data_IF_269234463451
#
_entry.id   IF_269234463451
#
_cell.length_a   1.000
_cell.length_b   1.000
_cell.length_c   1.000
_cell.angle_alpha   90.00
_cell.angle_beta   90.00
_cell.angle_gamma   90.00
#
_symmetry.space_group_name_H-M   'P 1'
#
loop_
_entity.id
_entity.type
_entity.pdbx_description
1 polymer ?
#
# COMPACT_ATOMS: atom_id res chain seq x y z
N UNK A 1 -67.09 -22.44 5.00
CA UNK A 1 -66.33 -22.13 6.19
C UNK A 1 -64.83 -21.81 5.88
N UNK A 2 -64.50 -20.71 6.35
CA UNK A 2 -63.03 -20.54 6.36
C UNK A 2 -62.98 -20.58 7.84
N UNK A 3 -61.53 -21.59 7.58
CA UNK A 3 -60.59 -21.35 9.23
C UNK A 3 -59.47 -20.76 9.08
N UNK A 4 -59.56 -19.40 10.14
CA UNK A 4 -58.50 -18.96 10.53
C UNK A 4 -57.75 -19.62 10.96
N UNK A 5 -56.36 -19.38 10.70
CA UNK A 5 -55.25 -20.28 11.88
C UNK A 5 -54.78 -18.37 12.29
N UNK A 6 -54.69 -18.78 13.81
CA UNK A 6 -53.94 -17.87 14.92
C UNK A 6 -52.64 -18.22 14.25
N UNK A 7 -51.47 -17.61 14.02
CA UNK A 7 -50.45 -17.36 14.62
C UNK A 7 -49.47 -16.74 15.43
N UNK A 8 -49.22 -17.68 16.16
CA UNK A 8 -48.67 -16.98 17.55
C UNK A 8 -47.25 -15.94 17.58
N UNK A 9 -47.21 -15.36 17.90
CA UNK A 9 -45.97 -14.33 17.51
C UNK A 9 -44.99 -14.31 18.90
N UNK A 10 -44.00 -15.49 18.73
CA UNK A 10 -43.26 -15.53 19.86
C UNK A 10 -42.30 -14.65 19.70
N UNK A 11 -42.34 -13.52 20.78
CA UNK A 11 -41.11 -12.69 20.71
C UNK A 11 -39.91 -12.98 21.49
N UNK A 12 -38.97 -13.97 20.44
CA UNK A 12 -37.74 -14.26 21.33
C UNK A 12 -36.89 -12.53 21.53
N UNK A 13 -36.95 -12.35 23.03
CA UNK A 13 -36.08 -11.15 22.81
C UNK A 13 -34.75 -11.25 22.69
N UNK A 14 -34.21 -10.57 22.07
CA UNK A 14 -32.20 -10.63 21.47
C UNK A 14 -32.28 -9.84 22.56
N UNK A 15 -31.84 -10.36 23.96
CA UNK A 15 -30.75 -9.94 24.99
C UNK A 15 -29.10 -9.08 24.18
N UNK A 16 -29.20 -8.78 23.69
CA UNK A 16 -28.06 -7.74 22.97
C UNK A 16 -27.11 -7.91 24.54
N UNK A 17 -26.12 -8.47 24.63
CA UNK A 17 -25.02 -8.14 25.34
C UNK A 17 -24.52 -6.61 25.76
N UNK A 18 -25.28 -6.11 27.26
CA UNK A 18 -24.72 -4.96 26.88
C UNK A 18 -23.28 -4.98 27.61
N UNK A 19 -22.57 -4.14 26.10
CA UNK A 19 -21.23 -4.06 26.35
C UNK A 19 -20.99 -3.27 27.32
N UNK A 20 -19.98 -3.78 28.23
CA UNK A 20 -19.56 -3.30 29.49
C UNK A 20 -18.71 -2.35 29.40
N UNK A 21 -19.15 -1.17 29.58
CA UNK A 21 -18.16 0.41 29.25
C UNK A 21 -16.59 -0.52 29.77
N UNK A 22 -15.29 -0.53 28.93
CA UNK A 22 -14.55 -0.41 29.26
C UNK A 22 -13.99 -0.03 30.45
N UNK A 23 -13.56 0.13 31.26
CA UNK A 23 -12.77 1.17 32.34
C UNK A 23 -11.92 1.85 32.30
N UNK A 24 -11.61 2.89 32.13
CA UNK A 24 -9.89 3.37 32.05
C UNK A 24 -9.15 2.74 33.51
N UNK A 25 -8.15 1.45 33.21
CA UNK A 25 -7.35 0.76 34.39
C UNK A 25 -6.08 2.21 34.98
N UNK A 26 -6.37 2.42 35.69
CA UNK A 26 -5.44 3.87 36.83
C UNK A 26 -3.77 3.84 36.48
N UNK A 27 -3.56 1.67 36.12
CA UNK A 27 -1.81 1.85 35.47
C UNK A 27 -1.78 2.55 34.46
N UNK A 28 -2.83 1.66 33.35
CA UNK A 28 -2.87 2.55 32.02
C UNK A 28 -2.15 3.77 32.21
N UNK A 29 -3.32 4.33 32.52
CA UNK A 29 -3.14 5.44 32.96
C UNK A 29 -1.87 6.59 33.42
N UNK A 30 -1.25 5.99 34.22
CA UNK A 30 -0.29 6.35 34.59
C UNK A 30 0.91 6.19 33.80
N UNK A 31 1.02 5.21 33.05
CA UNK A 31 2.06 5.24 32.43
C UNK A 31 1.81 6.18 30.74
N UNK A 32 0.69 6.48 30.02
CA UNK A 32 0.63 7.65 29.35
C UNK A 32 1.16 9.03 30.17
N UNK A 33 0.11 9.26 31.30
CA UNK A 33 1.11 10.25 32.05
C UNK A 33 1.79 10.48 31.99
N UNK A 34 3.11 9.71 32.69
CA UNK A 34 4.26 9.48 32.23
C UNK A 34 5.54 9.92 31.37
N UNK A 35 4.54 9.58 30.08
CA UNK A 35 4.84 9.62 28.79
C UNK A 35 5.07 10.93 28.40
N UNK A 36 3.66 11.78 28.79
CA UNK A 36 3.16 12.85 28.46
C UNK A 36 4.36 13.67 29.19
N UNK A 37 4.64 13.77 30.37
CA UNK A 37 5.70 14.12 31.39
C UNK A 37 6.84 14.32 30.58
N UNK A 38 7.36 13.17 30.15
CA UNK A 38 8.53 13.01 30.08
C UNK A 38 8.69 13.77 28.35
N UNK A 39 7.45 13.82 27.32
CA UNK A 39 7.43 14.93 26.24
C UNK A 39 7.37 16.84 26.64
N UNK A 40 7.03 16.60 27.69
CA UNK A 40 7.20 18.24 28.23
C UNK A 40 5.88 18.72 28.74
N UNK A 41 4.90 17.35 29.53
CA UNK A 41 3.59 17.90 29.95
C UNK A 41 2.86 18.11 29.08
N UNK A 42 1.61 17.93 29.35
CA UNK A 42 0.20 17.76 28.82
C UNK A 42 -0.32 19.21 28.32
N UNK A 43 0.01 20.70 29.45
CA UNK A 43 0.02 21.84 28.47
C UNK A 43 1.04 22.18 27.71
N UNK A 44 2.22 21.82 28.12
CA UNK A 44 2.66 22.70 26.26
C UNK A 44 2.43 21.48 25.14
N UNK A 45 1.87 19.86 25.85
CA UNK A 45 1.82 19.80 24.33
C UNK A 45 0.22 19.94 23.35
N UNK A 46 -1.04 20.44 24.59
CA UNK A 46 -2.39 20.62 24.09
C UNK A 46 -1.88 22.30 23.35
N UNK A 47 -0.93 22.96 24.03
CA UNK A 47 -0.32 24.36 23.19
C UNK A 47 0.23 24.42 22.08
N UNK A 48 0.74 22.87 21.55
CA UNK A 48 0.90 23.29 20.27
C UNK A 48 -0.49 23.25 18.96
N UNK A 49 -0.52 24.42 18.39
CA UNK A 49 -1.72 24.54 17.24
C UNK A 49 -0.97 24.36 16.05
N UNK A 50 0.16 24.43 16.05
CA UNK A 50 0.69 24.73 14.61
C UNK A 50 2.09 23.88 14.56
N UNK A 51 2.21 23.26 13.62
CA UNK A 51 4.08 22.46 13.52
C UNK A 51 4.48 22.45 11.85
N UNK A 52 5.63 22.93 11.89
CA UNK A 52 6.28 22.78 10.76
C UNK A 52 7.48 21.36 11.36
N UNK A 53 7.68 20.94 10.23
CA UNK A 53 8.64 19.70 9.71
C UNK A 53 9.26 19.90 8.77
N UNK A 54 10.76 20.25 8.75
CA UNK A 54 11.91 20.40 7.42
C UNK A 54 12.08 18.70 7.84
N UNK A 55 11.61 17.56 6.43
CA UNK A 55 12.01 16.33 6.49
C UNK A 55 12.53 15.45 5.50
N UNK A 56 13.35 14.07 5.82
CA UNK A 56 13.41 13.44 4.63
C UNK A 56 12.78 12.40 4.54
N UNK A 57 11.80 11.72 3.87
CA UNK A 57 11.28 10.88 3.95
C UNK A 57 12.26 9.34 2.94
N UNK A 58 12.72 8.47 3.80
CA UNK A 58 12.94 7.41 2.80
C UNK A 58 12.37 6.45 2.81
N UNK A 59 11.66 6.12 1.31
CA UNK A 59 11.16 5.11 0.52
C UNK A 59 11.47 3.96 0.48
N UNK A 60 10.85 2.61 1.15
CA UNK A 60 11.37 1.50 0.88
C UNK A 60 10.75 0.78 0.20
N UNK A 61 11.07 -0.14 -0.94
CA UNK A 61 10.35 -0.75 -1.40
C UNK A 61 9.77 -2.27 -0.88
N UNK A 62 8.32 -2.38 -0.59
CA UNK A 62 7.75 -2.97 0.36
C UNK A 62 8.61 -4.84 -0.48
N UNK A 63 9.09 -5.39 0.65
CA UNK A 63 10.13 -6.67 0.07
C UNK A 63 9.55 -7.51 0.89
N UNK A 64 9.70 -8.87 0.58
CA UNK A 64 9.70 -9.90 1.76
C UNK A 64 10.80 -10.92 1.64
N UNK A 65 11.62 -10.99 0.25
CA UNK A 65 12.81 -12.13 0.02
C UNK A 65 14.06 -12.19 1.14
N UNK A 66 13.85 -11.30 2.31
CA UNK A 66 14.81 -11.61 3.58
C UNK A 66 16.46 -11.08 3.02
N UNK A 67 16.38 -10.54 2.03
CA UNK A 67 18.11 -10.32 1.20
C UNK A 67 18.53 -9.09 2.22
N UNK A 68 19.54 -8.51 2.29
CA UNK A 68 20.71 -7.83 2.56
C UNK A 68 20.19 -6.18 1.40
N UNK A 69 19.77 -4.89 2.14
CA UNK A 69 19.69 -4.58 1.29
C UNK A 69 18.98 -4.09 0.12
N UNK A 70 18.27 -4.96 0.23
CA UNK A 70 17.35 -5.23 -1.38
C UNK A 70 16.17 -3.82 -0.92
N UNK A 71 16.35 -2.97 -0.28
CA UNK A 71 15.33 -2.19 -0.14
C UNK A 71 15.10 -0.77 -1.14
N UNK A 72 16.41 -0.72 -1.86
CA UNK A 72 16.70 0.64 -3.07
C UNK A 72 16.25 1.32 -2.99
N UNK A 73 16.18 2.31 -1.35
CA UNK A 73 15.33 3.62 -0.75
C UNK A 73 15.84 4.34 -1.76
N UNK A 74 14.63 5.51 -1.78
CA UNK A 74 14.52 6.72 -2.79
C UNK A 74 14.29 7.68 -1.50
N UNK A 75 14.69 8.86 -1.81
CA UNK A 75 15.10 9.97 -0.53
C UNK A 75 14.21 10.71 -1.04
N UNK A 76 13.03 11.77 -0.24
CA UNK A 76 12.10 12.79 -0.60
C UNK A 76 12.61 13.86 0.33
N UNK A 77 13.52 14.50 0.09
CA UNK A 77 12.91 16.10 0.98
C UNK A 77 11.58 17.07 0.71
N UNK A 78 11.04 17.21 2.16
CA UNK A 78 10.00 17.92 2.01
C UNK A 78 9.73 18.90 3.38
N UNK A 79 8.64 19.51 3.24
CA UNK A 79 8.40 19.93 4.22
C UNK A 79 6.57 19.74 4.55
N UNK A 80 6.52 19.20 6.13
CA UNK A 80 4.71 18.97 6.65
C UNK A 80 4.99 19.96 7.36
N UNK A 81 4.01 20.55 6.89
CA UNK A 81 2.89 21.97 7.82
C UNK A 81 1.84 21.55 8.48
N UNK A 82 1.67 21.97 9.53
CA UNK A 82 0.09 21.07 9.69
C UNK A 82 -0.36 22.40 11.45
N UNK A 83 -2.15 22.64 10.77
CA UNK A 83 -2.68 23.37 11.88
C UNK A 83 -3.47 22.34 12.32
N UNK A 84 -3.60 22.40 13.53
CA UNK A 84 -3.93 21.70 14.17
C UNK A 84 -5.59 22.23 15.00
N UNK A 85 -5.82 23.22 14.61
CA UNK A 85 -7.02 24.52 15.17
C UNK A 85 -8.17 24.54 13.46
N UNK A 86 -7.33 23.85 12.28
CA UNK A 86 -8.38 23.79 11.54
C UNK A 86 -7.76 22.69 10.96
N UNK A 87 -8.34 21.37 11.20
CA UNK A 87 -7.49 19.96 10.79
C UNK A 87 -6.97 20.50 9.53
N UNK A 88 -5.82 20.84 8.96
CA UNK A 88 -5.14 21.24 7.88
C UNK A 88 -3.63 21.10 7.63
N UNK A 89 -3.52 20.43 6.43
CA UNK A 89 -1.82 19.82 6.40
C UNK A 89 -1.52 20.11 4.74
N UNK A 90 -0.08 20.63 5.12
CA UNK A 90 0.48 21.08 3.34
C UNK A 90 2.25 20.29 4.08
N UNK A 91 2.10 19.49 2.56
CA UNK A 91 3.59 18.96 2.06
C UNK A 91 3.40 19.21 1.38
N UNK A 92 4.97 19.86 1.21
CA UNK A 92 6.11 20.46 -0.13
C UNK A 92 7.08 19.56 -0.16
N UNK A 93 6.91 18.84 -1.35
CA UNK A 93 7.98 18.11 -1.52
C UNK A 93 8.79 18.13 -2.67
N UNK A 94 10.28 18.00 -2.63
CA UNK A 94 11.37 18.55 -3.84
C UNK A 94 11.67 17.26 -4.20
N UNK A 95 11.57 17.43 -5.87
CA UNK A 95 12.18 16.31 -6.94
C UNK A 95 13.38 17.04 -7.96
N UNK A 96 14.37 17.16 -7.72
CA UNK A 96 15.40 17.65 -8.01
C UNK A 96 14.75 19.44 -8.40
N UNK A 97 14.42 19.75 -9.91
CA UNK A 97 14.37 21.37 -10.10
C UNK A 97 12.53 21.06 -10.11
N UNK A 98 11.62 20.22 -9.68
CA UNK A 98 10.21 20.09 -9.53
C UNK A 98 9.60 20.06 -8.12
N UNK A 99 8.87 20.77 -7.82
CA UNK A 99 8.07 20.93 -6.57
C UNK A 99 6.13 20.33 -6.64
N UNK A 100 6.41 19.83 -6.12
CA UNK A 100 4.52 18.89 -5.67
C UNK A 100 4.10 19.73 -4.38
N UNK A 101 2.97 20.23 -3.78
CA UNK A 101 2.51 20.81 -3.24
C UNK A 101 0.94 20.22 -2.67
N UNK A 102 0.86 19.65 -1.54
CA UNK A 102 -0.73 18.49 -1.24
C UNK A 102 -0.70 19.83 -0.42
N UNK A 103 -2.46 19.97 -0.69
CA UNK A 103 -2.97 20.30 1.04
C UNK A 103 -4.18 19.67 0.73
N UNK A 104 -4.50 19.26 2.40
CA UNK A 104 -5.56 18.49 2.66
C UNK A 104 -5.88 19.84 3.82
N UNK A 105 -7.49 19.98 4.00
CA UNK A 105 -8.42 20.78 4.70
C UNK A 105 -9.75 20.28 4.87
N UNK A 106 -9.86 19.90 6.12
CA UNK A 106 -11.19 19.59 6.22
C UNK A 106 -11.18 17.97 5.85
N UNK A 107 -12.18 17.55 4.80
CA UNK A 107 -12.31 16.40 4.27
C UNK A 107 -11.53 16.62 2.73
N UNK A 108 -11.15 17.31 2.05
CA UNK A 108 -10.32 17.92 0.63
C UNK A 108 -9.10 17.59 0.28
N UNK A 109 -8.87 17.06 -0.51
CA UNK A 109 -7.35 16.68 -0.79
C UNK A 109 -6.99 17.59 -2.30
N UNK A 110 -5.88 18.53 -2.53
CA UNK A 110 -5.75 19.44 -3.33
C UNK A 110 -4.15 19.07 -3.89
N UNK A 111 -3.84 19.12 -5.31
CA UNK A 111 -2.41 18.79 -5.17
C UNK A 111 -2.02 20.38 -6.54
N UNK A 112 -1.06 20.63 -6.32
CA UNK A 112 0.12 21.61 -7.46
C UNK A 112 1.01 20.61 -7.78
N UNK A 113 1.12 20.96 -9.05
CA UNK A 113 2.57 19.88 -9.91
C UNK A 113 3.45 20.88 -10.42
N UNK A 114 3.18 22.68 -10.32
CA UNK A 114 3.73 23.93 -10.69
C UNK A 114 3.21 24.61 -12.13
N UNK A 115 1.48 23.77 -12.32
CA UNK A 115 0.07 24.21 -13.20
C UNK A 115 -0.86 24.33 -12.31
N UNK A 116 -0.41 24.89 -11.15
CA UNK A 116 -2.28 25.34 -10.42
C UNK A 116 -2.15 24.51 -9.70
N UNK A 117 -3.21 24.67 -8.73
CA UNK A 117 -3.77 23.95 -8.01
C UNK A 117 -5.15 22.71 -8.47
N UNK A 118 -5.38 21.45 -8.71
CA UNK A 118 -6.57 20.49 -8.63
C UNK A 118 -6.82 19.40 -7.87
N UNK A 119 -7.81 18.82 -7.92
CA UNK A 119 -8.61 17.94 -7.47
C UNK A 119 -7.09 16.83 -6.79
N UNK A 120 -7.08 15.81 -6.13
CA UNK A 120 -6.12 15.01 -5.12
C UNK A 120 -6.79 13.70 -5.17
N UNK A 121 -6.39 12.70 -4.95
CA UNK A 121 -6.88 11.54 -4.11
C UNK A 121 -7.48 11.24 -3.07
N UNK A 122 -8.50 11.12 -2.53
CA UNK A 122 -9.12 10.79 -1.50
C UNK A 122 -8.03 10.21 -0.46
N UNK A 123 -7.07 9.09 -0.96
CA UNK A 123 -6.03 8.81 -0.45
C UNK A 123 -5.36 9.80 0.63
N UNK A 124 -5.08 11.03 0.51
CA UNK A 124 -3.82 12.01 0.90
C UNK A 124 -5.48 12.67 1.94
N UNK A 125 -6.20 12.59 1.61
CA UNK A 125 -7.09 12.67 3.22
C UNK A 125 -6.88 11.57 4.44
N UNK A 126 -6.82 10.15 3.65
CA UNK A 126 -6.42 8.91 4.81
C UNK A 126 -5.20 9.23 5.16
N UNK A 127 -4.42 9.83 4.21
CA UNK A 127 -2.58 9.97 5.16
C UNK A 127 -2.33 11.03 5.41
N UNK A 128 -3.28 12.15 5.66
CA UNK A 128 -3.46 13.25 6.86
C UNK A 128 -4.15 12.43 8.19
N UNK A 129 -5.20 11.94 8.17
CA UNK A 129 -5.87 11.50 9.08
C UNK A 129 -4.94 10.53 9.89
N UNK A 130 -3.84 9.56 9.35
CA UNK A 130 -3.03 8.72 10.00
C UNK A 130 -1.68 9.67 10.47
N UNK A 131 -1.23 10.52 9.74
CA UNK A 131 -0.19 10.98 9.96
C UNK A 131 -0.41 12.14 11.53
N UNK A 132 -1.72 12.70 11.57
CA UNK A 132 -2.23 12.94 12.90
C UNK A 132 -2.33 11.95 13.91
N UNK A 133 -1.87 10.51 13.43
CA UNK A 133 -2.34 9.84 14.40
C UNK A 133 -1.24 9.59 15.18
N UNK A 134 -0.11 9.12 13.78
CA UNK A 134 1.12 8.89 13.97
C UNK A 134 2.19 9.61 14.79
N UNK A 135 1.34 11.23 15.24
CA UNK A 135 2.95 12.45 15.77
C UNK A 135 2.40 11.93 17.08
N UNK A 136 3.53 11.99 17.42
CA UNK A 136 3.81 11.58 18.81
C UNK A 136 2.80 12.46 20.23
N UNK A 137 3.06 13.91 19.59
CA UNK A 137 2.59 14.80 20.44
C UNK A 137 1.10 14.29 20.57
N UNK A 138 0.26 14.19 19.18
CA UNK A 138 -1.33 14.01 18.57
C UNK A 138 -1.39 12.61 19.56
N UNK A 139 -0.76 11.48 19.53
CA UNK A 139 -1.01 10.35 19.93
C UNK A 139 -0.69 10.18 21.34
N UNK A 140 -0.25 11.14 21.95
CA UNK A 140 -0.25 10.79 23.80
C UNK A 140 -1.38 11.34 23.93
N UNK A 141 -1.90 12.59 23.48
CA UNK A 141 -3.11 13.36 24.03
C UNK A 141 -4.12 12.48 23.70
N UNK A 142 -4.66 12.02 22.47
CA UNK A 142 -5.71 11.01 22.22
C UNK A 142 -5.87 9.57 23.32
N UNK A 143 -4.55 9.20 23.40
CA UNK A 143 -4.45 8.18 24.09
C UNK A 143 -4.39 8.35 25.69
N UNK A 144 -4.29 9.37 26.07
CA UNK A 144 -4.89 10.15 27.35
C UNK A 144 -6.48 10.25 27.85
N UNK A 145 -6.41 11.03 26.38
CA UNK A 145 -8.02 11.46 26.41
C UNK A 145 -9.13 10.05 26.11
N UNK A 146 -8.25 8.53 25.97
CA UNK A 146 -9.15 7.57 25.69
C UNK A 146 -9.65 6.65 26.72
N UNK A 147 -11.36 6.60 26.79
CA UNK A 147 -11.75 5.64 27.47
C UNK A 147 -11.42 4.59 28.10
N UNK A 148 -10.65 3.58 26.98
CA UNK A 148 -10.62 2.70 27.22
C UNK A 148 -9.13 2.30 26.94
N UNK A 149 -8.32 2.92 27.95
CA UNK A 149 -7.28 2.60 28.37
C UNK A 149 -7.29 1.30 29.16
N UNK A 150 -6.35 0.24 28.49
CA UNK A 150 -5.69 -0.64 29.66
C UNK A 150 -4.55 -1.31 29.39
N UNK A 151 -3.52 -1.79 30.22
CA UNK A 151 -2.30 -2.52 30.24
C UNK A 151 -2.40 -3.89 29.82
N UNK A 152 -1.37 -3.40 29.17
CA UNK A 152 -1.08 -5.08 28.51
C UNK A 152 -0.05 -5.51 29.25
N UNK A 153 0.40 -6.74 28.44
CA UNK A 153 1.62 -7.60 29.11
C UNK A 153 2.56 -6.88 28.67
N UNK A 154 3.71 -6.41 29.28
CA UNK A 154 5.13 -6.19 29.45
C UNK A 154 5.51 -6.68 28.06
N UNK A 155 6.69 -6.14 27.33
CA UNK A 155 7.25 -7.17 26.36
C UNK A 155 8.65 -6.64 26.23
N UNK A 156 9.42 -7.36 25.09
CA UNK A 156 10.65 -6.87 24.87
C UNK A 156 11.01 -6.69 23.91
N UNK A 157 11.33 -5.85 23.45
CA UNK A 157 12.31 -5.06 21.84
C UNK A 157 13.27 -5.10 21.85
N UNK A 158 13.95 -6.00 20.79
CA UNK A 158 15.76 -5.64 21.07
C UNK A 158 16.16 -5.81 22.12
N UNK A 159 15.68 -6.66 22.99
CA UNK A 159 16.40 -6.61 24.58
C UNK A 159 15.98 -5.75 25.56
N UNK A 160 15.51 -5.06 25.15
CA UNK A 160 15.10 -3.56 26.09
C UNK A 160 13.62 -3.91 26.59
N UNK A 161 13.18 -3.85 27.70
CA UNK A 161 11.78 -3.61 28.51
C UNK A 161 10.82 -2.80 28.00
N UNK A 162 9.83 -2.75 27.69
CA UNK A 162 8.56 -2.17 27.47
C UNK A 162 7.23 -2.56 28.24
N UNK A 163 6.69 -1.68 28.47
CA UNK A 163 5.07 -1.54 28.75
C UNK A 163 4.21 -1.16 28.20
N UNK A 164 3.35 -2.21 28.07
CA UNK A 164 2.52 -2.18 27.00
C UNK A 164 0.95 -1.59 27.24
N UNK A 165 0.60 -0.81 26.40
CA UNK A 165 -0.92 -0.19 27.17
C UNK A 165 -1.55 -0.14 24.98
N UNK A 166 -2.88 -0.74 25.78
CA UNK A 166 -3.82 -0.54 24.67
C UNK A 166 -5.05 0.49 24.73
N UNK A 167 -5.42 0.95 23.70
CA UNK A 167 -6.40 1.89 23.94
C UNK A 167 -7.45 2.01 22.26
N UNK A 168 -8.36 2.62 22.33
CA UNK A 168 -9.36 2.71 21.17
C UNK A 168 -9.22 4.66 21.15
N UNK A 169 -8.23 4.59 19.83
CA UNK A 169 -8.51 6.67 19.68
C UNK A 169 -9.79 6.72 19.19
N UNK A 170 -10.01 8.13 19.49
CA UNK A 170 -11.04 8.73 18.83
C UNK A 170 -12.53 7.70 18.90
N UNK A 171 -12.48 7.12 19.94
CA UNK A 171 -13.67 5.51 19.71
C UNK A 171 -13.33 4.69 18.89
N UNK A 172 -12.66 4.66 17.76
CA UNK A 172 -12.77 3.99 16.65
C UNK A 172 -11.63 3.27 16.51
N UNK A 173 -10.06 3.61 16.46
CA UNK A 173 -8.75 3.17 15.85
C UNK A 173 -8.06 2.29 17.15
N UNK A 174 -8.39 0.83 17.19
CA UNK A 174 -7.83 0.17 18.31
C UNK A 174 -6.26 0.16 17.89
N UNK A 175 -5.53 0.45 19.19
CA UNK A 175 -4.01 0.63 18.68
C UNK A 175 -3.09 -0.41 20.34
N UNK A 176 -2.04 -1.01 19.98
CA UNK A 176 -1.14 -1.05 21.20
C UNK A 176 0.12 0.12 21.07
N UNK A 177 -0.22 1.01 21.97
CA UNK A 177 1.21 1.41 22.45
C UNK A 177 2.62 1.12 23.61
N UNK A 178 3.84 0.44 22.84
CA UNK A 178 4.79 -0.08 23.50
C UNK A 178 5.73 1.46 24.59
N UNK A 179 6.15 1.41 25.54
CA UNK A 179 6.50 2.50 26.11
C UNK A 179 7.89 2.32 26.45
N UNK A 180 8.97 2.62 26.76
CA UNK A 180 10.36 2.03 26.98
C UNK A 180 10.31 2.38 28.53
N UNK A 181 10.33 1.22 29.28
CA UNK A 181 10.31 1.35 30.53
C UNK A 181 11.07 2.19 31.28
N UNK A 182 12.48 2.08 30.94
CA UNK A 182 13.23 3.16 32.12
C UNK A 182 12.95 4.79 31.52
N UNK A 183 13.10 5.27 30.36
CA UNK A 183 12.55 6.50 29.65
C UNK A 183 11.16 6.91 30.22
N UNK A 184 10.17 6.17 29.82
CA UNK A 184 8.99 6.41 29.83
C UNK A 184 8.45 6.91 28.10
N UNK A 185 9.48 7.57 27.47
CA UNK A 185 8.97 7.61 26.11
C UNK A 185 8.22 7.12 25.10
N UNK A 186 6.98 6.88 24.33
CA UNK A 186 6.68 6.03 23.28
C UNK A 186 7.59 5.68 22.45
N UNK A 187 7.71 3.85 22.26
CA UNK A 187 8.33 3.53 21.32
C UNK A 187 7.81 3.47 20.19
N UNK A 188 6.73 2.54 19.83
CA UNK A 188 6.48 2.19 18.85
C UNK A 188 4.73 1.70 19.34
N UNK A 189 4.10 2.21 18.43
CA UNK A 189 2.76 2.23 17.69
C UNK A 189 2.38 0.83 16.76
N UNK A 190 1.65 0.27 17.49
CA UNK A 190 0.75 -0.87 16.73
C UNK A 190 -0.28 -0.82 16.44
N UNK A 191 -1.07 -0.90 15.20
CA UNK A 191 -2.62 -1.41 14.88
C UNK A 191 -2.70 -1.82 13.69
N UNK A 192 -4.31 -2.29 13.03
CA UNK A 192 -4.25 -2.85 11.78
C UNK A 192 -5.80 -1.98 11.08
N UNK A 193 -5.02 -1.54 9.70
CA UNK A 193 -5.83 -0.82 9.50
C UNK A 193 -5.53 -0.94 7.40
N UNK A 194 -6.72 -0.67 6.97
CA UNK A 194 -6.71 -0.88 4.97
C UNK A 194 -6.38 0.52 5.01
N UNK A 195 -6.06 0.56 3.62
CA UNK A 195 -5.42 1.87 2.79
C UNK A 195 -6.49 1.90 1.48
N UNK A 196 -7.74 1.66 1.63
CA UNK A 196 -8.48 0.82 0.11
C UNK A 196 -8.38 2.40 -0.39
N UNK A 197 -7.94 3.15 -0.27
CA UNK A 197 -7.41 4.83 -1.37
C UNK A 197 -6.51 4.87 -2.42
N UNK A 198 -5.22 4.30 -1.14
CA UNK A 198 -4.08 4.29 -1.91
C UNK A 198 -3.85 2.72 -2.70
N UNK A 199 -3.16 3.03 -4.10
CA UNK A 199 -3.16 2.23 -5.06
C UNK A 199 -1.45 0.91 -4.54
N UNK A 200 -0.51 1.59 -3.93
CA UNK A 200 0.81 0.96 -3.20
C UNK A 200 0.49 -0.35 -2.19
N UNK A 201 -1.06 0.57 -1.43
CA UNK A 201 -1.41 -0.41 0.08
C UNK A 201 -2.65 -0.79 0.08
N UNK A 202 -3.78 -0.61 -0.90
CA UNK A 202 -5.11 -1.19 -1.20
C UNK A 202 -4.61 -2.99 -1.48
N UNK A 203 -3.65 -3.59 -2.19
CA UNK A 203 -3.50 -4.60 -2.50
C UNK A 203 -3.36 -5.51 -1.42
N UNK A 204 -2.69 -5.11 -0.05
CA UNK A 204 -2.74 -5.96 0.66
C UNK A 204 -3.97 -5.60 2.15
N UNK A 205 -5.35 -5.34 1.57
CA UNK A 205 -6.48 -5.01 2.28
C UNK A 205 -6.21 -4.22 3.90
N UNK A 206 -6.84 -4.85 4.87
CA UNK A 206 -6.33 -4.56 6.18
C UNK A 206 -5.24 -5.18 6.65
N UNK A 207 -4.47 -4.39 7.16
CA UNK A 207 -2.84 -4.89 7.60
C UNK A 207 -2.23 -4.02 8.71
N UNK A 208 -1.62 -4.84 9.60
CA UNK A 208 -0.76 -4.51 10.92
C UNK A 208 -0.22 -3.67 10.09
N UNK A 209 -0.14 -2.51 10.72
CA UNK A 209 0.97 -0.74 10.91
C UNK A 209 1.67 -1.00 12.09
N UNK A 210 2.68 -0.84 11.84
CA UNK A 210 3.75 -0.22 13.07
C UNK A 210 4.78 0.69 12.68
N UNK A 211 4.51 1.93 13.53
CA UNK A 211 5.26 3.06 13.46
C UNK A 211 6.17 3.00 14.69
N UNK A 212 7.53 3.13 14.31
CA UNK A 212 8.71 3.22 15.69
C UNK A 212 9.57 4.13 15.96
N UNK A 213 9.26 5.02 17.11
CA UNK A 213 10.14 5.85 16.96
C UNK A 213 11.04 6.00 17.66
N UNK A 214 12.20 6.86 17.20
CA UNK A 214 13.69 7.07 17.70
C UNK A 214 14.25 8.38 17.70
N UNK A 215 15.21 8.35 18.08
CA UNK A 215 16.25 9.63 18.56
C UNK A 215 15.10 11.51 18.86
N UNK A 216 15.24 10.85 20.39
CA UNK A 216 13.99 11.95 20.95
C UNK A 216 15.13 13.22 21.16
N UNK A 217 14.38 14.35 21.13
CA UNK A 217 15.22 15.39 21.01
C UNK A 217 14.43 16.64 21.59
N UNK A 218 14.72 17.43 22.55
CA UNK A 218 13.64 18.79 22.86
C UNK A 218 13.92 20.02 21.99
N UNK A 219 12.58 20.34 21.31
CA UNK A 219 12.63 21.49 20.77
C UNK A 219 11.56 22.62 21.38
N UNK A 220 11.54 23.93 21.58
CA UNK A 220 10.93 24.88 22.01
C UNK A 220 10.23 23.93 23.94
N UNK A 221 11.24 22.82 24.59
CA UNK A 221 10.51 22.23 25.62
C UNK A 221 9.62 20.91 25.66
N UNK A 222 9.52 21.03 24.28
CA UNK A 222 8.34 19.37 24.07
C UNK A 222 9.89 18.64 23.04
N UNK A 223 9.41 17.32 24.00
CA UNK A 223 10.59 16.46 23.80
C UNK A 223 9.67 15.36 22.25
N UNK A 224 10.61 15.85 21.03
CA UNK A 224 9.97 14.58 20.05
C UNK A 224 10.75 13.73 19.59
N UNK A 225 10.27 12.84 18.69
CA UNK A 225 11.61 11.69 17.98
C UNK A 225 11.58 12.62 16.44
N UNK A 226 13.07 12.28 16.31
CA UNK A 226 13.44 12.49 14.89
C UNK A 226 13.56 12.06 14.04
N UNK A 227 13.17 10.04 14.33
CA UNK A 227 12.89 9.59 13.22
C UNK A 227 11.67 8.57 13.59
N UNK A 228 11.01 8.45 12.39
CA UNK A 228 9.69 7.57 12.81
C UNK A 228 10.10 6.33 11.77
N UNK A 229 10.08 5.25 11.83
CA UNK A 229 10.08 3.66 11.07
C UNK A 229 8.68 3.17 10.72
N UNK A 230 8.04 3.68 9.57
CA UNK A 230 6.77 2.99 9.53
C UNK A 230 6.98 1.42 8.39
N UNK A 231 6.37 0.44 9.42
CA UNK A 231 6.05 -0.89 8.49
C UNK A 231 4.93 -1.26 8.18
N UNK A 232 4.63 -1.77 7.06
CA UNK A 232 3.32 -2.09 6.52
C UNK A 232 3.35 -3.54 6.20
N UNK A 233 2.07 -4.74 6.51
CA UNK A 233 2.54 -5.77 6.48
C UNK A 233 3.46 -6.37 6.93
N UNK A 234 4.19 -6.23 7.36
CA UNK A 234 5.34 -6.92 8.48
C UNK A 234 6.38 -6.64 7.60
N UNK A 235 6.71 -5.67 6.77
CA UNK A 235 7.54 -5.55 5.66
C UNK A 235 8.25 -3.72 5.93
N UNK A 236 9.21 -3.39 5.90
CA UNK A 236 9.18 -1.72 6.12
C UNK A 236 8.76 -1.01 4.74
N UNK A 237 8.02 -0.05 5.09
CA UNK A 237 7.34 1.11 4.02
C UNK A 237 8.44 2.25 3.92
N UNK A 238 7.90 2.95 5.19
CA UNK A 238 8.87 4.55 5.00
C UNK A 238 10.07 4.83 5.92
N UNK A 239 10.94 5.49 6.14
CA UNK A 239 11.48 6.18 7.16
C UNK A 239 11.55 7.47 6.80
N UNK A 240 10.49 8.11 7.97
CA UNK A 240 10.53 9.88 8.03
C UNK A 240 11.76 10.43 8.84
N UNK A 241 12.47 11.52 8.81
CA UNK A 241 13.35 11.72 9.67
C UNK A 241 13.43 13.41 9.64
N UNK A 242 12.82 14.04 10.93
CA UNK A 242 13.01 15.34 11.46
C UNK A 242 14.16 15.98 11.49
N UNK A 243 14.15 16.74 10.39
CA UNK A 243 15.72 17.25 10.53
C UNK A 243 15.56 18.73 11.21
N UNK A 244 14.43 19.63 11.57
CA UNK A 244 13.99 20.76 12.43
C UNK A 244 12.75 20.31 12.90
N UNK A 245 12.23 20.92 13.39
CA UNK A 245 10.96 20.84 13.97
C UNK A 245 10.41 22.81 14.29
N UNK A 246 9.44 23.58 14.15
CA UNK A 246 8.93 24.56 14.77
C UNK A 246 7.61 24.28 15.10
N UNK A 247 7.57 24.84 16.33
CA UNK A 247 6.00 24.63 17.32
C UNK A 247 5.63 25.86 17.07
N UNK A 248 4.26 26.06 16.94
CA UNK A 248 3.51 27.53 16.83
C UNK A 248 4.41 28.36 16.14
N UNK A 249 4.50 28.22 14.40
CA UNK A 249 5.40 28.80 13.43
C UNK A 249 3.82 30.17 12.94
N UNK A 250 4.15 30.68 12.59
CA UNK A 250 3.45 31.66 11.49
C UNK A 250 3.33 31.10 10.34
N UNK A 251 1.92 30.96 9.84
CA UNK A 251 2.12 30.35 8.52
C UNK A 251 1.15 31.84 7.70
N UNK A 252 1.48 31.96 6.47
CA UNK A 252 0.57 33.04 5.35
C UNK A 252 -0.97 32.50 5.48
N UNK A 253 -1.94 33.47 5.91
CA UNK A 253 -3.21 32.75 5.73
C UNK A 253 -3.88 32.56 4.80
N UNK A 254 -3.56 31.93 3.71
CA UNK A 254 -3.16 31.42 2.38
C UNK A 254 -2.98 29.69 2.64
N UNK A 255 -2.15 29.91 3.20
CA UNK A 255 -1.01 28.02 3.56
C UNK A 255 -1.78 27.24 2.70
N UNK A 256 -3.09 26.91 3.78
CA UNK A 256 -4.59 26.01 3.68
C UNK A 256 -5.46 26.49 2.75
N UNK A 257 -5.86 27.09 1.90
CA UNK A 257 -6.46 28.18 0.99
C UNK A 257 -7.06 26.84 -0.35
N UNK A 258 -8.37 26.32 0.23
CA UNK A 258 -8.84 25.28 -0.80
C UNK A 258 -10.59 26.25 -1.54
N UNK A 259 -10.30 26.49 -2.66
CA UNK A 259 -11.30 27.14 -3.33
C UNK A 259 -12.44 25.96 -3.32
N UNK A 260 -14.19 27.32 -3.68
CA UNK A 260 -15.47 26.40 -3.23
C UNK A 260 -15.20 26.01 -4.64
N UNK A 261 -14.76 26.07 -5.58
CA UNK A 261 -14.64 25.39 -7.36
C UNK A 261 -13.50 23.65 -7.02
N UNK A 262 -12.48 24.10 -6.38
CA UNK A 262 -11.84 22.95 -6.10
C UNK A 262 -12.34 22.28 -4.96
N UNK A 263 -13.19 22.75 -3.90
CA UNK A 263 -13.93 21.77 -2.97
C UNK A 263 -15.00 20.87 -3.26
N UNK A 264 -15.86 21.59 -4.68
CA UNK A 264 -16.90 20.80 -5.11
C UNK A 264 -16.45 19.76 -6.13
N UNK A 265 -15.60 20.17 -6.93
CA UNK A 265 -14.78 19.54 -7.81
C UNK A 265 -14.39 18.28 -7.03
N UNK A 266 -14.01 18.28 -5.96
CA UNK A 266 -13.27 17.18 -5.01
C UNK A 266 -14.44 16.47 -4.36
N UNK A 267 -15.51 16.77 -3.96
CA UNK A 267 -16.86 16.02 -3.18
C UNK A 267 -17.26 15.06 -4.61
N UNK A 268 -17.43 16.13 -5.92
CA UNK A 268 -17.93 15.54 -7.20
C UNK A 268 -17.26 13.75 -7.51
N UNK A 269 -15.89 13.73 -7.24
CA UNK A 269 -15.12 12.82 -7.79
C UNK A 269 -14.91 11.76 -6.63
N UNK A 270 -13.95 12.27 -5.46
CA UNK A 270 -13.77 11.63 -4.45
C UNK A 270 -13.22 10.13 -4.50
N UNK A 271 -12.20 10.05 -5.58
CA UNK A 271 -11.44 9.39 -6.05
C UNK A 271 -10.33 8.52 -5.22
N UNK A 272 -10.65 7.02 -5.41
CA UNK A 272 -9.04 6.66 -4.77
C UNK A 272 -7.97 6.30 -5.86
N UNK A 273 -6.79 6.49 -5.30
CA UNK A 273 -5.75 6.85 -6.63
C UNK A 273 -5.72 5.52 -7.54
N UNK A 274 -6.24 4.31 -7.63
CA UNK A 274 -6.08 3.72 -8.45
C UNK A 274 -7.52 3.56 -9.10
N UNK A 275 -8.67 4.23 -8.73
CA UNK A 275 -9.58 4.47 -9.99
C UNK A 275 -9.05 5.73 -10.85
N UNK A 276 -8.92 4.82 -11.79
CA UNK A 276 -8.06 5.45 -12.69
C UNK A 276 -8.98 5.14 -14.50
N UNK A 277 -9.05 5.41 -15.59
CA UNK A 277 -9.65 5.10 -16.60
C UNK A 277 -8.25 4.09 -17.28
N UNK A 278 -9.06 3.33 -18.03
CA UNK A 278 -8.05 2.17 -18.77
C UNK A 278 -7.54 3.38 -19.78
N UNK A 279 -6.13 3.86 -20.34
CA UNK A 279 -5.65 5.14 -21.17
C UNK A 279 -6.03 4.10 -22.57
N UNK A 280 -5.93 2.85 -22.95
CA UNK A 280 -6.28 2.23 -24.36
C UNK A 280 -5.79 1.14 -24.07
N UNK A 281 -6.55 0.15 -25.13
CA UNK A 281 -6.40 -1.32 -25.41
C UNK A 281 -5.28 -1.34 -26.96
N UNK A 282 -4.39 -2.18 -26.91
CA UNK A 282 -3.85 -2.53 -28.18
C UNK A 282 -3.65 -3.97 -28.60
N UNK A 283 -4.11 -4.22 -29.87
CA UNK A 283 -3.81 -5.40 -30.22
C UNK A 283 -2.70 -5.69 -31.19
N UNK A 284 -1.58 -6.22 -29.79
CA UNK A 284 -0.26 -6.53 -30.46
C UNK A 284 0.30 -7.63 -32.19
N UNK A 285 -0.49 -8.35 -31.34
CA UNK A 285 -1.40 -9.70 -32.40
C UNK A 285 -2.13 -10.32 -32.26
N UNK A 286 -2.70 -11.36 -33.47
CA UNK A 286 -3.86 -11.88 -33.09
C UNK A 286 -3.92 -12.79 -31.90
N UNK A 287 -2.62 -13.03 -31.16
CA UNK A 287 -3.05 -13.81 -30.09
C UNK A 287 -2.18 -12.93 -28.92
N UNK A 288 -1.96 -11.58 -28.82
CA UNK A 288 -1.44 -11.18 -27.89
C UNK A 288 -2.06 -9.51 -27.52
N UNK A 289 -3.00 -9.32 -26.67
CA UNK A 289 -3.41 -8.06 -26.49
C UNK A 289 -3.07 -7.30 -25.16
N UNK A 290 -2.79 -6.07 -25.42
CA UNK A 290 -2.10 -4.71 -24.44
C UNK A 290 -3.76 -4.11 -23.54
N UNK A 291 -3.20 -4.28 -22.38
CA UNK A 291 -3.84 -2.98 -21.75
C UNK A 291 -2.98 -2.12 -21.20
N UNK A 292 -3.02 -0.64 -21.55
CA UNK A 292 -2.46 0.50 -21.48
C UNK A 292 -3.42 1.23 -20.46
N UNK A 293 -2.35 1.65 -19.12
CA UNK A 293 -2.54 2.43 -17.97
C UNK A 293 -1.97 1.74 -16.59
N UNK A 294 -1.85 2.94 -15.97
CA UNK A 294 -1.13 2.74 -14.67
C UNK A 294 -2.45 1.87 -13.68
N UNK A 295 -1.60 0.75 -13.45
CA UNK A 295 -2.14 -0.39 -12.22
C UNK A 295 -3.31 -0.99 -12.57
N UNK A 296 -3.71 -1.56 -14.14
CA UNK A 296 -4.08 -2.31 -14.71
C UNK A 296 -3.57 -3.87 -15.01
N UNK A 297 -3.78 -4.88 -15.08
CA UNK A 297 -3.08 -6.08 -15.94
C UNK A 297 -2.48 -5.66 -17.38
N UNK A 298 -1.35 -6.31 -16.95
CA UNK A 298 -0.97 -5.78 -18.10
C UNK A 298 -1.34 -6.19 -19.68
N UNK A 299 -1.97 -7.67 -19.89
CA UNK A 299 -2.90 -7.31 -20.95
C UNK A 299 -2.94 -9.39 -20.85
N UNK A 300 -3.80 -9.85 -22.01
CA UNK A 300 -3.78 -11.18 -22.27
C UNK A 300 -3.06 -11.87 -23.37
N UNK A 301 -2.67 -13.13 -23.32
CA UNK A 301 -1.92 -13.80 -24.06
C UNK A 301 -3.34 -15.29 -24.60
N UNK A 302 -3.22 -15.44 -25.60
CA UNK A 302 -4.03 -16.51 -26.38
C UNK A 302 -2.77 -17.46 -26.67
N UNK A 303 -3.52 -18.66 -25.72
CA UNK A 303 -2.86 -19.83 -25.84
C UNK A 303 -3.72 -21.49 -26.23
N UNK A 304 -3.75 -21.34 -27.11
CA UNK A 304 -4.76 -22.07 -28.08
C UNK A 304 -6.05 -21.82 -27.91
N UNK A 305 -6.94 -22.57 -27.56
CA UNK A 305 -8.54 -21.80 -27.44
C UNK A 305 -8.92 -21.11 -26.30
N UNK A 306 -8.03 -20.74 -25.67
CA UNK A 306 -8.03 -20.20 -24.25
C UNK A 306 -6.79 -19.11 -24.29
N UNK A 307 -7.26 -17.91 -23.25
CA UNK A 307 -6.62 -16.78 -23.03
C UNK A 307 -6.13 -17.03 -21.42
N UNK A 308 -4.81 -16.28 -21.18
CA UNK A 308 -4.32 -16.06 -20.22
C UNK A 308 -4.38 -15.00 -20.13
N UNK A 309 -4.65 -14.07 -18.48
CA UNK A 309 -4.39 -12.62 -18.14
C UNK A 309 -3.07 -12.50 -18.02
N UNK A 310 -2.51 -11.83 -17.90
CA UNK A 310 -0.93 -11.26 -17.70
C UNK A 310 -0.78 -10.14 -16.56
N UNK A 311 -0.53 -10.49 -15.29
CA UNK A 311 -0.82 -9.80 -14.00
C UNK A 311 -2.07 -9.38 -13.59
N UNK A 312 -2.24 -9.15 -12.77
CA UNK A 312 -3.70 -9.10 -11.73
C UNK A 312 -4.07 -7.20 -11.65
N UNK A 313 -3.28 -6.47 -11.92
CA UNK A 313 -3.64 -5.10 -11.56
C UNK A 313 -3.80 -4.76 -10.12
N UNK A 314 -3.41 -3.46 -10.02
CA UNK A 314 -3.16 -3.30 -8.28
C UNK A 314 -4.47 -3.62 -7.10
N UNK A 315 -5.52 -3.25 -8.23
CA UNK A 315 -6.64 -3.45 -7.23
C UNK A 315 -7.55 -4.21 -7.85
N UNK A 316 -8.52 -4.90 -7.04
CA UNK A 316 -9.84 -5.68 -7.25
C UNK A 316 -10.50 -4.98 -8.60
N UNK A 317 -10.67 -3.40 -8.56
CA UNK A 317 -11.08 -2.70 -9.24
C UNK A 317 -10.46 -2.41 -10.76
N UNK A 318 -9.23 -2.52 -10.45
CA UNK A 318 -8.25 -2.34 -11.83
C UNK A 318 -8.19 -3.42 -12.53
N UNK A 319 -8.42 -4.84 -11.61
CA UNK A 319 -8.58 -5.99 -12.54
C UNK A 319 -10.21 -5.93 -13.23
N UNK A 320 -10.75 -5.30 -13.08
CA UNK A 320 -12.43 -5.40 -13.19
C UNK A 320 -12.50 -4.72 -14.99
N UNK A 321 -12.13 -3.28 -14.40
CA UNK A 321 -12.00 -2.81 -15.43
C UNK A 321 -11.03 -2.90 -17.13
N UNK A 322 -9.95 -3.76 -16.17
CA UNK A 322 -8.80 -4.13 -17.33
C UNK A 322 -9.64 -5.46 -18.11
N UNK A 323 -10.23 -6.35 -17.10
CA UNK A 323 -10.97 -7.09 -17.89
C UNK A 323 -12.15 -6.89 -19.23
N UNK A 324 -12.87 -5.30 -18.72
CA UNK A 324 -14.18 -5.00 -19.50
C UNK A 324 -12.95 -4.69 -20.50
N UNK A 325 -12.36 -3.73 -20.80
CA UNK A 325 -11.77 -3.27 -21.69
C UNK A 325 -11.01 -4.44 -22.49
N UNK A 326 -10.27 -5.09 -22.26
CA UNK A 326 -10.26 -6.83 -22.77
C UNK A 326 -11.35 -7.18 -23.46
N UNK A 327 -12.36 -7.21 -22.76
CA UNK A 327 -13.58 -7.95 -23.72
C UNK A 327 -14.18 -7.10 -24.58
N UNK A 328 -14.04 -6.00 -24.53
CA UNK A 328 -14.43 -4.82 -25.76
C UNK A 328 -13.92 -4.89 -26.98
N UNK A 329 -12.45 -5.48 -26.70
CA UNK A 329 -11.46 -5.64 -27.97
C UNK A 329 -11.92 -7.05 -28.23
N UNK A 330 -12.90 -7.65 -27.61
CA UNK A 330 -13.07 -9.48 -28.13
C UNK A 330 -12.25 -10.70 -27.62
N UNK A 331 -11.34 -9.99 -26.61
CA UNK A 331 -10.72 -10.89 -25.63
C UNK A 331 -12.13 -11.48 -24.94
N UNK A 332 -11.99 -12.81 -25.02
CA UNK A 332 -12.93 -13.43 -24.02
C UNK A 332 -12.51 -13.47 -22.57
N UNK A 333 -13.53 -14.08 -21.71
CA UNK A 333 -12.80 -14.30 -20.59
C UNK A 333 -11.55 -15.36 -20.26
N UNK A 334 -10.30 -14.76 -19.29
CA UNK A 334 -9.16 -15.42 -19.32
C UNK A 334 -9.55 -17.11 -18.41
N UNK A 335 -8.72 -18.19 -19.19
CA UNK A 335 -9.06 -19.33 -18.11
C UNK A 335 -8.02 -19.70 -16.94
N UNK A 336 -6.83 -18.58 -16.99
CA UNK A 336 -5.70 -18.78 -16.02
C UNK A 336 -5.00 -17.52 -15.83
N UNK A 337 -4.31 -17.21 -15.19
CA UNK A 337 -3.61 -16.04 -15.04
C UNK A 337 -2.21 -16.27 -14.41
N UNK A 338 -1.29 -15.44 -15.42
CA UNK A 338 -0.39 -15.23 -14.85
C UNK A 338 0.05 -13.81 -13.36
N UNK A 339 0.76 -13.91 -12.38
CA UNK A 339 0.97 -13.17 -11.51
C UNK A 339 2.40 -13.06 -11.36
N UNK A 340 3.07 -12.54 -11.51
CA UNK A 340 4.50 -12.72 -11.49
C UNK A 340 5.52 -11.96 -11.04
N UNK A 341 5.07 -10.53 -11.31
CA UNK A 341 5.68 -9.28 -10.65
C UNK A 341 5.89 -9.52 -9.22
N UNK A 342 7.66 -9.17 -8.58
CA UNK A 342 7.66 -9.30 -7.30
C UNK A 342 7.23 -8.06 -6.92
N UNK A 343 5.88 -6.94 -6.58
CA UNK A 343 5.76 -6.01 -6.08
C UNK A 343 4.02 -6.02 -5.40
N UNK A 344 4.17 -5.11 -4.93
CA UNK A 344 2.89 -4.30 -3.91
C UNK A 344 1.51 -4.38 -5.28
N UNK A 345 1.56 -4.21 -6.66
CA UNK A 345 0.15 -3.75 -7.20
C UNK A 345 -0.15 -5.40 -7.94
N UNK A 346 -0.34 -6.13 -7.58
CA UNK A 346 -0.58 -7.53 -7.52
C UNK A 346 -2.19 -7.66 -6.58
N UNK A 347 -2.88 -6.54 -6.20
CA UNK A 347 -4.38 -6.64 -5.50
C UNK A 347 -5.45 -7.22 -6.26
N UNK A 348 -5.27 -7.62 -7.86
CA UNK A 348 -6.83 -8.13 -7.86
C UNK A 348 -6.46 -9.85 -8.07
N UNK A 349 -5.57 -10.52 -7.17
CA UNK A 349 -5.07 -11.86 -7.36
C UNK A 349 -6.24 -12.18 -6.16
N UNK A 350 -6.68 -11.41 -5.46
CA UNK A 350 -7.76 -11.82 -4.38
C UNK A 350 -8.70 -12.45 -4.95
N UNK A 351 -9.17 -11.28 -6.37
CA UNK A 351 -10.39 -11.74 -6.98
C UNK A 351 -10.35 -12.59 -8.08
N UNK A 352 -9.15 -12.97 -8.27
CA UNK A 352 -8.88 -14.26 -9.23
C UNK A 352 -9.05 -15.66 -8.65
N UNK A 353 -8.48 -15.51 -7.31
CA UNK A 353 -8.38 -16.89 -6.04
C UNK A 353 -10.03 -17.65 -5.97
N UNK A 354 -11.00 -16.12 -5.64
CA UNK A 354 -12.08 -16.17 -5.15
C UNK A 354 -12.68 -16.81 -6.27
N UNK A 355 -12.57 -16.22 -7.51
CA UNK A 355 -13.13 -16.40 -8.35
C UNK A 355 -12.97 -18.24 -9.45
N UNK A 356 -11.49 -18.84 -8.59
CA UNK A 356 -11.66 -20.33 -8.67
C UNK A 356 -10.92 -19.82 -10.58
N UNK A 357 -10.01 -19.58 -11.05
CA UNK A 357 -9.19 -18.64 -11.63
C UNK A 357 -7.49 -19.61 -11.47
N UNK A 358 -6.76 -20.13 -11.74
CA UNK A 358 -6.03 -20.81 -11.66
C UNK A 358 -4.65 -19.99 -11.92
N UNK A 359 -3.54 -19.50 -11.33
CA UNK A 359 -3.10 -18.42 -11.16
C UNK A 359 -1.44 -19.34 -10.59
N UNK A 360 -0.65 -19.26 -11.98
CA UNK A 360 0.71 -19.05 -11.70
C UNK A 360 1.67 -17.98 -10.94
N UNK A 361 2.78 -18.09 -10.62
CA UNK A 361 3.44 -17.15 -10.04
C UNK A 361 4.75 -17.64 -9.35
N UNK A 362 6.04 -16.71 -9.36
CA UNK A 362 6.89 -16.35 -9.40
C UNK A 362 7.31 -17.13 -8.19
N UNK A 363 8.49 -17.30 -7.35
CA UNK A 363 8.99 -17.30 -5.97
C UNK A 363 9.33 -15.67 -5.82
N UNK A 364 9.43 -15.01 -6.63
CA UNK A 364 10.01 -13.81 -5.79
C UNK A 364 8.64 -13.21 -5.52
N UNK A 365 7.07 -13.37 -5.98
CA UNK A 365 5.97 -12.76 -6.15
C UNK A 365 5.03 -13.32 -4.99
N UNK A 366 5.40 -14.84 -4.71
CA UNK A 366 4.22 -15.63 -3.95
C UNK A 366 4.36 -14.61 -2.50
N UNK A 367 5.25 -14.30 -2.03
CA UNK A 367 5.54 -14.08 -0.61
C UNK A 367 4.58 -12.74 -0.80
N UNK A 368 4.26 -11.75 -1.58
CA UNK A 368 3.49 -10.96 -1.68
C UNK A 368 1.85 -11.29 -1.69
N UNK A 369 1.73 -12.12 -2.78
CA UNK A 369 0.17 -12.99 -2.52
C UNK A 369 -0.18 -13.51 -1.37
N UNK A 370 0.90 -14.62 -0.77
CA UNK A 370 0.52 -14.79 0.69
C UNK A 370 -0.16 -13.61 1.80
N UNK A 371 0.51 -12.79 1.80
CA UNK A 371 0.40 -11.73 2.86
C UNK A 371 -1.04 -11.17 2.47
N UNK A 372 -1.09 -10.89 1.05
CA UNK A 372 -3.00 -10.33 0.50
C UNK A 372 -3.60 -11.47 0.76
N UNK A 373 -3.40 -12.14 0.00
CA UNK A 373 -4.56 -13.32 0.10
C UNK A 373 -4.84 -13.63 2.16
N UNK A 374 -3.83 -13.56 2.65
CA UNK A 374 -4.14 -13.84 3.93
C UNK A 374 -4.51 -12.85 5.00
N UNK A 375 -4.26 -11.33 4.80
CA UNK A 375 -4.81 -10.58 4.75
C UNK A 375 -6.49 -10.12 4.62
N UNK A 376 -7.08 -10.95 3.69
CA UNK A 376 -8.23 -11.07 2.99
C UNK A 376 -9.08 -12.28 3.67
N UNK A 377 -8.63 -13.20 4.37
CA UNK A 377 -9.34 -14.96 4.64
C UNK A 377 -9.21 -15.72 3.11
N UNK A 378 -8.37 -15.45 2.20
CA UNK A 378 -8.95 -16.25 1.52
C UNK A 378 -7.57 -17.08 1.01
N UNK A 379 -7.85 -18.69 1.21
CA UNK A 379 -6.93 -19.28 1.31
C UNK A 379 -6.45 -19.59 -0.33
N UNK A 380 -4.85 -20.05 -0.96
CA UNK A 380 -4.50 -20.11 -1.90
C UNK A 380 -4.51 -20.90 -3.05
N UNK A 381 -5.57 -21.57 -2.48
CA UNK A 381 -5.77 -22.93 -3.02
C UNK A 381 -5.76 -23.36 -4.88
N UNK A 382 -5.81 -22.19 -5.39
CA UNK A 382 -5.37 -22.16 -6.99
C UNK A 382 -4.27 -21.37 -7.17
N UNK A 383 -3.17 -21.19 -6.59
CA UNK A 383 -2.35 -20.13 -6.31
C UNK A 383 -1.15 -21.50 -6.77
N UNK A 384 0.25 -21.40 -7.66
CA UNK A 384 0.46 -22.49 -8.10
C UNK A 384 2.34 -21.78 -8.20
N UNK A 385 2.66 -21.54 -6.78
CA UNK A 385 4.56 -21.53 -7.60
C UNK A 385 4.86 -21.66 -8.20
N UNK A 386 5.93 -21.32 -9.46
CA UNK A 386 6.29 -21.82 -10.16
C UNK A 386 8.07 -21.98 -9.77
N UNK A 387 8.05 -23.32 -8.85
CA UNK A 387 9.70 -23.70 -8.65
C UNK A 387 10.74 -23.78 -9.57
N UNK A 388 10.49 -24.40 -10.60
CA UNK A 388 11.36 -25.22 -11.96
C UNK A 388 10.70 -24.73 -12.94
N UNK A 389 11.18 -24.79 -14.05
CA UNK A 389 11.12 -24.72 -15.58
C UNK A 389 9.74 -25.66 -15.91
N UNK A 390 8.83 -25.17 -16.05
CA UNK A 390 7.22 -26.11 -16.50
C UNK A 390 6.50 -25.78 -17.45
N UNK A 391 5.79 -26.79 -18.59
CA UNK A 391 5.14 -26.61 -19.53
C UNK A 391 3.97 -25.98 -19.27
N UNK A 392 3.09 -25.39 -19.11
CA UNK A 392 1.40 -24.86 -18.82
C UNK A 392 0.99 -25.50 -20.48
N UNK A 393 -0.10 -26.09 -20.09
CA UNK A 393 -1.11 -26.54 -21.12
C UNK A 393 -2.58 -26.16 -21.13
N UNK A 394 -3.08 -24.83 -22.17
CA UNK A 394 -4.32 -24.50 -21.77
C UNK A 394 -4.73 -24.72 -23.25
N UNK A 395 -6.42 -24.61 -23.64
CA UNK A 395 -6.36 -24.65 -24.67
C UNK A 395 -6.47 -25.18 -26.33
N UNK A 396 -5.27 -26.59 -25.33
CA UNK A 396 -5.00 -27.73 -26.75
C UNK A 396 -3.43 -26.99 -27.31
N UNK A 397 -3.05 -25.84 -26.42
CA UNK A 397 -1.43 -25.72 -26.84
C UNK A 397 -0.34 -25.24 -25.36
N UNK A 398 0.81 -24.63 -25.16
CA UNK A 398 1.69 -24.69 -24.42
C UNK A 398 2.12 -23.47 -24.34
N UNK A 399 2.51 -23.09 -22.95
CA UNK A 399 3.48 -21.90 -22.44
C UNK A 399 4.89 -22.40 -21.61
N UNK A 400 5.44 -21.87 -21.92
CA UNK A 400 6.58 -22.35 -20.96
C UNK A 400 7.18 -21.31 -19.67
N UNK A 401 6.82 -21.51 -18.65
CA UNK A 401 7.07 -21.06 -17.42
C UNK A 401 8.54 -21.65 -16.57
N UNK A 402 9.28 -20.29 -17.09
CA UNK A 402 10.58 -20.13 -16.47
C UNK A 402 11.40 -19.84 -15.54
N UNK A 403 11.70 -19.94 -14.18
CA UNK A 403 12.22 -19.38 -13.39
C UNK A 403 13.98 -18.89 -13.64
N UNK A 404 14.02 -17.50 -13.87
CA UNK A 404 15.07 -16.97 -13.46
C UNK A 404 15.40 -15.93 -12.77
N UNK A 405 16.76 -15.68 -12.45
CA UNK A 405 17.49 -15.17 -11.29
C UNK A 405 17.69 -13.67 -12.00
N UNK A 406 17.25 -12.40 -11.57
CA UNK A 406 18.00 -11.22 -11.63
C UNK A 406 18.09 -10.36 -10.42
N UNK A 407 19.21 -9.77 -11.22
CA UNK A 407 20.23 -9.05 -10.18
C UNK A 407 19.30 -8.59 -8.52
N UNK A 408 18.10 -7.73 -8.98
CA UNK A 408 17.16 -7.43 -8.07
C UNK A 408 16.36 -8.04 -8.19
N UNK A 409 15.92 -8.91 -8.68
CA UNK A 409 14.73 -10.14 -8.00
C UNK A 409 14.88 -11.47 -8.52
N UNK A 410 15.79 -11.96 -7.20
CA UNK A 410 15.76 -13.39 -7.46
C UNK A 410 14.16 -14.65 -7.54
N UNK A 411 14.53 -15.37 -8.17
CA UNK A 411 13.73 -15.86 -8.15
C UNK A 411 12.22 -15.55 -9.18
N UNK A 412 12.43 -14.76 -10.20
CA UNK A 412 11.34 -13.91 -11.26
C UNK A 412 11.08 -15.22 -11.63
N UNK A 413 9.96 -14.67 -13.04
CA UNK A 413 9.58 -16.10 -13.87
C UNK A 413 9.02 -15.69 -15.29
N UNK A 414 9.96 -16.33 -15.95
CA UNK A 414 9.42 -15.78 -17.56
C UNK A 414 8.23 -16.61 -17.98
N UNK A 415 7.66 -15.77 -18.87
CA UNK A 415 6.62 -16.65 -19.52
C UNK A 415 6.98 -16.66 -21.27
N UNK A 416 7.01 -17.80 -22.13
CA UNK A 416 7.66 -18.60 -23.34
C UNK A 416 6.55 -18.43 -24.20
N UNK A 417 6.50 -18.30 -25.20
CA UNK A 417 5.33 -18.98 -26.45
C UNK A 417 5.87 -18.97 -27.55
N UNK A 418 6.16 -20.09 -27.44
CA UNK A 418 6.75 -20.63 -28.90
C UNK A 418 5.55 -20.40 -30.09
N UNK A 419 4.22 -20.19 -29.83
CA UNK A 419 3.70 -20.11 -31.28
C UNK A 419 3.85 -18.52 -31.81
N UNK A 420 3.98 -17.52 -30.36
CA UNK A 420 4.24 -16.11 -30.99
C UNK A 420 5.41 -16.08 -31.29
N UNK A 421 6.54 -16.51 -30.69
CA UNK A 421 7.99 -16.48 -30.59
C UNK A 421 7.78 -15.45 -29.45
N UNK A 422 7.44 -15.46 -28.84
CA UNK A 422 7.35 -14.20 -27.71
C UNK A 422 7.80 -14.01 -26.37
N UNK A 423 8.40 -13.72 -25.60
CA UNK A 423 8.53 -13.94 -24.25
C UNK A 423 8.20 -12.78 -23.49
N UNK A 424 7.66 -12.91 -22.01
CA UNK A 424 7.63 -12.14 -21.01
C UNK A 424 8.48 -12.43 -19.87
N UNK A 425 8.72 -10.92 -19.57
CA UNK A 425 9.89 -10.57 -18.47
C UNK A 425 9.18 -9.58 -17.47
N UNK A 426 8.23 -9.81 -16.80
CA UNK A 426 7.94 -8.31 -16.01
C UNK A 426 8.83 -7.75 -15.35
N UNK A 427 9.35 -8.36 -14.27
CA UNK A 427 10.86 -7.59 -13.50
C UNK A 427 11.95 -7.50 -14.01
N UNK A 428 11.65 -7.43 -15.18
CA UNK A 428 13.03 -6.95 -16.34
C UNK A 428 12.88 -5.52 -16.83
N UNK A 429 13.17 -4.38 -15.59
CA UNK A 429 13.22 -3.49 -15.53
C UNK A 429 14.37 -2.52 -15.79
N UNK A 430 15.18 -2.81 -16.12
CA UNK A 430 16.76 -2.17 -16.34
C UNK A 430 17.12 -2.97 -17.83
N UNK A 431 18.19 -2.43 -18.27
CA UNK A 431 19.04 -2.97 -19.34
C UNK A 431 19.68 -3.90 -19.28
N UNK A 432 20.34 -4.16 -17.90
CA UNK A 432 21.37 -5.46 -16.99
C UNK A 432 19.55 -6.47 -17.05
N UNK A 433 18.84 -6.58 -16.60
CA UNK A 433 18.07 -7.69 -16.44
C UNK A 433 17.60 -8.31 -17.59
N UNK A 434 17.31 -7.21 -18.61
CA UNK A 434 17.03 -7.87 -20.23
C UNK A 434 18.47 -8.78 -20.74
N UNK A 435 19.16 -8.30 -20.37
CA UNK A 435 20.42 -9.12 -20.46
C UNK A 435 20.68 -10.98 -19.94
N UNK A 436 20.32 -10.55 -18.93
CA UNK A 436 20.04 -12.03 -18.43
C UNK A 436 19.04 -12.92 -18.71
N UNK A 437 17.61 -11.83 -19.21
CA UNK A 437 16.66 -12.23 -19.38
C UNK A 437 17.23 -12.79 -21.03
N UNK A 438 17.87 -12.47 -21.97
CA UNK A 438 17.73 -12.83 -22.92
C UNK A 438 19.07 -14.17 -23.01
N UNK A 439 20.12 -13.97 -22.11
CA UNK A 439 20.90 -15.36 -21.89
C UNK A 439 20.27 -16.29 -22.02
N UNK A 440 19.46 -16.46 -20.41
CA UNK A 440 18.54 -17.40 -20.25
C UNK A 440 17.60 -17.87 -21.53
N UNK A 441 17.23 -17.08 -22.25
CA UNK A 441 15.95 -17.35 -23.63
C UNK A 441 17.42 -18.43 -24.74
N UNK A 442 18.37 -17.87 -24.54
CA UNK A 442 19.73 -18.39 -25.80
C UNK A 442 19.98 -19.67 -25.39
N UNK A 443 20.19 -19.74 -23.18
CA UNK A 443 20.73 -21.36 -23.01
C UNK A 443 19.30 -22.25 -23.09
N UNK A 444 17.92 -21.69 -23.86
CA UNK A 444 17.41 -22.72 -23.86
C UNK A 444 17.22 -23.08 -25.63
N UNK A 445 17.65 -22.21 -26.21
CA UNK A 445 17.83 -22.44 -27.36
C UNK A 445 16.45 -21.92 -27.95
N UNK A 446 15.69 -20.77 -27.33
CA UNK A 446 14.29 -19.89 -27.94
C UNK A 446 14.60 -19.03 -28.43
N UNK A 447 13.97 -19.39 -30.11
CA UNK A 447 14.19 -18.55 -30.91
C UNK A 447 13.46 -17.00 -30.59
N UNK A 448 13.82 -16.01 -30.13
CA UNK A 448 12.83 -15.08 -29.53
C UNK A 448 12.93 -13.55 -30.45
N UNK A 449 11.46 -13.85 -30.96
CA UNK A 449 11.05 -12.40 -31.99
C UNK A 449 11.21 -11.09 -31.20
N UNK A 450 10.34 -11.04 -30.04
CA UNK A 450 9.99 -10.18 -29.19
C UNK A 450 10.10 -10.59 -27.62
N UNK A 451 9.94 -9.20 -26.93
CA UNK A 451 10.11 -9.12 -25.56
C UNK A 451 9.25 -8.68 -25.01
N UNK A 452 8.57 -8.99 -24.43
CA UNK A 452 7.27 -7.63 -23.48
C UNK A 452 8.22 -7.51 -21.97
N UNK A 453 7.83 -6.20 -21.07
CA UNK A 453 8.09 -5.92 -20.09
C UNK A 453 6.86 -4.77 -19.97
N UNK A 454 6.70 -4.48 -17.97
CA UNK A 454 5.95 -3.52 -17.98
C UNK A 454 5.77 -2.27 -19.02
N UNK A 455 6.87 -2.07 -19.56
CA UNK A 455 6.67 -0.99 -20.12
C UNK A 455 5.89 -0.53 -22.21
N UNK A 456 6.18 -2.18 -22.03
CA UNK A 456 5.54 -2.60 -23.62
C UNK A 456 5.41 -4.11 -23.79
N UNK A 457 4.64 -4.95 -24.41
CA UNK A 457 4.40 -6.13 -24.07
C UNK A 457 4.52 -6.74 -25.37
N UNK A 458 5.08 -5.72 -26.19
CA UNK A 458 5.61 -6.31 -27.68
C UNK A 458 6.92 -5.24 -28.09
N UNK A 459 8.22 -5.52 -27.70
CA UNK A 459 9.02 -4.84 -28.41
C UNK A 459 9.59 -5.90 -29.07
N UNK A 460 10.03 -5.83 -30.75
CA UNK A 460 10.78 -6.07 -31.77
C UNK A 460 12.12 -6.66 -31.18
N UNK A 461 12.95 -7.85 -31.40
CA UNK A 461 14.12 -7.71 -31.36
C UNK A 461 14.91 -7.34 -32.31
N UNK A 462 15.84 -5.97 -32.41
CA UNK A 462 16.16 -5.09 -33.49
C UNK A 462 17.24 -6.03 -34.07
N UNK A 463 16.95 -6.26 -35.36
CA UNK A 463 17.88 -7.67 -35.50
C UNK A 463 19.12 -7.04 -35.58
N UNK A 464 20.21 -7.80 -34.46
CA UNK A 464 21.56 -7.68 -33.94
C UNK A 464 22.41 -6.79 -35.00
N UNK A 465 22.38 -5.13 -35.40
CA UNK A 465 23.44 -5.10 -36.26
C UNK A 465 23.29 -3.62 -35.79
N UNK A 466 23.61 -2.92 -34.38
CA UNK A 466 24.25 -1.21 -33.83
C UNK A 466 23.21 -0.79 -32.96
N UNK A 467 23.89 -0.64 -31.72
CA UNK A 467 23.77 -0.06 -30.42
C UNK A 467 25.03 -0.15 -29.83
#
# INVERSE_FOLDING_TARGET
MRRAWKAGMVMIGLLTPAAAAAQVEPAARAVVERAVEAMGGEAALRGVERVRLDMMTQWQRTRYDGRPAGDRPSFEPHTDVRDYTIPAWRNTREFGPRRIVNVVRDSVAITDLGNGFQTQSVAYVDERDELFVYTPDRLMLKALDAPSLTLGADTTLAGERYRQVRARLDGRLAVTIAFHAGTGLPAVLRFRQGHPNDFGLVPFGAMEVEVAYAGWQSSGGIHIPTQWDIARAGSPYKRMTVQRVVFNPDFPADSFAVSDSLRHAFVATRAPMHDRPVDSVTVATDGLVQVHGFGFPAGALRVGEAWLLLEAGHAPLSLERGREALARSGVPAPTGALVVGARPGNGGVVSLVREGIPVWTSRAAAPFLDVMLANEGVPARNVTVVAEGTWVELGGARVRLEPVDLPDVHGSLLLWSPTLRWLWAPDAITPLDLSFVRAAAAAHGWDVRAVGTPRGLWVEEEGGEGR
#
